data_IF_487688310367
#
_entry.id   IF_487688310367
#
_cell.length_a   1.000
_cell.length_b   1.000
_cell.length_c   1.000
_cell.angle_alpha   90.00
_cell.angle_beta   90.00
_cell.angle_gamma   90.00
#
_symmetry.space_group_name_H-M   'P 1'
#
loop_
_entity.id
_entity.type
_entity.pdbx_description
1 polymer ?
#
# COMPACT_ATOMS: atom_id res chain seq x y z
N UNK A 1 -49.47 -75.02 53.71
CA UNK A 1 -47.84 -74.72 54.01
C UNK A 1 -47.10 -75.45 53.28
N UNK A 2 -46.19 -75.89 52.08
CA UNK A 2 -45.49 -76.24 51.54
C UNK A 2 -44.30 -75.76 51.66
N UNK A 3 -43.54 -76.30 51.95
CA UNK A 3 -42.00 -76.20 52.61
C UNK A 3 -41.17 -76.16 50.77
N UNK A 4 -41.26 -74.47 50.22
CA UNK A 4 -40.24 -74.92 49.11
C UNK A 4 -38.81 -75.27 50.22
N UNK A 5 -38.41 -76.32 50.16
CA UNK A 5 -37.12 -76.96 50.08
C UNK A 5 -35.65 -76.20 49.19
N UNK A 6 -34.98 -75.57 50.22
CA UNK A 6 -34.07 -74.46 49.78
C UNK A 6 -33.23 -75.60 49.00
N UNK A 7 -33.61 -75.73 47.80
CA UNK A 7 -32.18 -76.65 46.84
C UNK A 7 -31.03 -75.54 46.94
N UNK A 8 -29.94 -75.88 47.69
CA UNK A 8 -28.98 -75.17 47.78
C UNK A 8 -28.20 -76.13 46.47
N UNK A 9 -27.67 -75.10 44.99
CA UNK A 9 -27.41 -75.67 44.47
C UNK A 9 -25.97 -76.61 44.32
N UNK A 10 -26.25 -77.98 43.71
CA UNK A 10 -25.26 -78.94 43.81
C UNK A 10 -24.23 -78.41 43.54
N UNK A 11 -22.72 -78.31 43.85
CA UNK A 11 -21.04 -77.95 43.14
C UNK A 11 -21.34 -78.01 42.29
N UNK A 12 -21.85 -79.07 41.58
CA UNK A 12 -21.69 -79.44 40.15
C UNK A 12 -22.35 -78.04 39.46
N UNK A 13 -23.22 -77.83 39.78
CA UNK A 13 -24.65 -76.90 39.29
C UNK A 13 -23.97 -75.44 39.28
N UNK A 14 -23.00 -75.22 40.04
CA UNK A 14 -22.19 -73.99 40.80
C UNK A 14 -21.09 -73.90 39.49
N UNK A 15 -20.65 -74.94 39.55
CA UNK A 15 -19.43 -75.33 38.43
C UNK A 15 -19.53 -75.28 37.22
N UNK A 16 -20.35 -75.84 36.66
CA UNK A 16 -20.90 -76.01 35.51
C UNK A 16 -21.32 -74.53 34.88
N UNK A 17 -22.04 -73.89 35.60
CA UNK A 17 -23.13 -72.60 35.43
C UNK A 17 -21.28 -71.32 35.16
N UNK A 18 -20.76 -71.27 36.07
CA UNK A 18 -19.30 -70.81 35.88
C UNK A 18 -18.23 -71.03 35.04
N UNK A 19 -18.00 -72.43 34.51
CA UNK A 19 -17.38 -73.41 33.31
C UNK A 19 -18.70 -72.37 32.00
N UNK A 20 -19.28 -72.71 31.58
CA UNK A 20 -19.77 -71.53 30.60
C UNK A 20 -20.11 -70.70 30.85
N UNK A 21 -19.74 -69.74 31.84
CA UNK A 21 -20.50 -68.65 31.88
C UNK A 21 -18.60 -68.19 31.08
N UNK A 22 -17.34 -69.23 31.86
CA UNK A 22 -16.05 -68.76 31.06
C UNK A 22 -15.99 -69.26 29.42
N UNK A 23 -16.57 -70.47 29.09
CA UNK A 23 -16.65 -70.81 28.35
C UNK A 23 -17.19 -69.74 26.72
N UNK A 24 -18.20 -69.30 27.04
CA UNK A 24 -18.82 -68.30 26.24
C UNK A 24 -18.17 -66.51 26.52
N UNK A 25 -17.43 -66.46 27.51
CA UNK A 25 -17.01 -65.06 27.68
C UNK A 25 -15.77 -64.74 26.71
N UNK A 26 -14.99 -65.35 25.86
CA UNK A 26 -14.06 -65.23 25.50
C UNK A 26 -13.97 -64.71 23.87
N UNK A 27 -15.39 -64.72 23.22
CA UNK A 27 -15.46 -64.68 22.01
C UNK A 27 -15.46 -63.07 21.66
N UNK A 28 -16.16 -62.42 22.85
CA UNK A 28 -16.65 -61.34 23.29
C UNK A 28 -15.24 -60.03 23.41
N UNK A 29 -14.15 -60.75 24.22
CA UNK A 29 -13.26 -60.01 24.51
C UNK A 29 -12.31 -59.96 23.62
N UNK A 30 -12.21 -61.02 22.78
CA UNK A 30 -10.83 -60.93 21.92
C UNK A 30 -11.58 -59.65 20.52
N UNK A 31 -12.83 -59.95 20.59
CA UNK A 31 -12.85 -59.16 19.32
C UNK A 31 -12.80 -57.40 19.31
N UNK A 32 -12.45 -57.32 20.92
CA UNK A 32 -12.54 -55.53 21.16
C UNK A 32 -11.04 -55.80 21.57
N UNK A 33 -10.50 -56.55 22.27
CA UNK A 33 -9.24 -56.45 22.84
C UNK A 33 -7.80 -56.84 22.57
N UNK A 34 -8.19 -57.98 21.20
CA UNK A 34 -7.47 -58.72 20.42
C UNK A 34 -6.81 -57.91 19.10
N UNK A 35 -7.64 -57.04 18.51
CA UNK A 35 -7.11 -56.11 17.39
C UNK A 35 -6.59 -54.90 17.96
N UNK A 36 -4.76 -55.29 17.72
CA UNK A 36 -4.34 -53.82 18.08
C UNK A 36 -4.43 -52.23 16.73
N UNK A 37 -4.68 -51.40 17.57
CA UNK A 37 -4.99 -50.03 16.23
C UNK A 37 -4.47 -50.65 15.01
N UNK A 38 -4.89 -50.53 13.79
CA UNK A 38 -4.84 -50.43 11.86
C UNK A 38 -4.59 -51.85 12.10
N UNK A 39 -5.27 -52.95 12.76
CA UNK A 39 -5.31 -54.24 12.24
C UNK A 39 -6.37 -55.00 11.14
N UNK A 40 -7.58 -53.48 10.80
CA UNK A 40 -8.30 -54.20 10.24
C UNK A 40 -7.64 -53.30 8.23
N UNK A 41 -7.25 -54.09 7.98
CA UNK A 41 -6.89 -53.83 6.19
C UNK A 41 -8.21 -54.15 5.39
N UNK A 42 -8.15 -53.62 4.14
CA UNK A 42 -9.21 -53.63 2.82
C UNK A 42 -9.61 -54.80 2.79
N UNK A 43 -9.10 -55.72 2.92
CA UNK A 43 -9.51 -57.11 2.79
C UNK A 43 -10.23 -57.83 3.99
N UNK A 44 -11.14 -57.44 5.32
CA UNK A 44 -11.43 -57.54 5.95
C UNK A 44 -12.82 -56.44 5.73
N UNK A 45 -13.09 -55.40 4.96
CA UNK A 45 -14.04 -54.60 3.90
C UNK A 45 -14.21 -55.07 3.07
N UNK A 46 -15.55 -55.09 2.88
CA UNK A 46 -16.71 -55.71 1.81
C UNK A 46 -17.04 -54.01 0.95
N UNK A 47 -16.93 -53.81 -0.30
CA UNK A 47 -17.36 -52.84 -0.84
C UNK A 47 -18.29 -52.22 -0.45
N UNK A 48 -18.23 -51.30 -0.27
CA UNK A 48 -19.60 -50.06 0.62
C UNK A 48 -19.37 -50.05 1.90
N UNK A 49 -19.05 -51.15 2.70
CA UNK A 49 -18.75 -51.33 4.04
C UNK A 49 -18.81 -49.73 5.01
N UNK A 50 -18.05 -49.37 4.34
CA UNK A 50 -17.97 -47.71 5.11
C UNK A 50 -18.78 -46.82 4.52
N UNK A 51 -19.79 -46.83 4.96
CA UNK A 51 -20.76 -45.35 4.25
C UNK A 51 -20.65 -43.82 4.92
N UNK A 52 -21.11 -42.78 4.33
CA UNK A 52 -21.51 -41.32 5.62
C UNK A 52 -21.97 -41.60 6.72
N UNK A 53 -23.26 -42.61 6.68
CA UNK A 53 -23.87 -43.04 8.16
C UNK A 53 -22.37 -43.52 9.34
N UNK A 54 -21.46 -44.17 8.78
CA UNK A 54 -20.57 -44.81 9.75
C UNK A 54 -19.55 -43.53 9.84
N UNK A 55 -19.37 -42.69 9.30
CA UNK A 55 -18.67 -41.83 9.37
C UNK A 55 -18.73 -40.34 10.44
N UNK A 56 -18.62 -40.32 11.16
CA UNK A 56 -18.70 -39.16 12.42
C UNK A 56 -18.76 -38.01 11.90
N UNK A 57 -19.78 -36.65 11.51
CA UNK A 57 -19.54 -35.44 10.96
C UNK A 57 -18.33 -34.74 11.60
N UNK A 58 -17.55 -34.01 10.80
CA UNK A 58 -15.45 -33.12 11.12
C UNK A 58 -15.06 -34.27 11.87
N UNK A 59 -14.66 -35.59 11.83
CA UNK A 59 -13.98 -36.67 12.34
C UNK A 59 -12.58 -36.20 10.65
N UNK A 60 -13.03 -36.23 9.66
CA UNK A 60 -11.80 -36.41 8.94
C UNK A 60 -11.15 -34.98 8.57
N UNK A 61 -9.80 -34.97 8.58
CA UNK A 61 -9.11 -34.27 8.60
C UNK A 61 -8.12 -34.13 7.59
N UNK A 62 -7.72 -33.01 6.82
CA UNK A 62 -7.18 -32.61 5.36
C UNK A 62 -6.31 -33.71 4.85
N UNK A 63 -5.66 -34.49 5.82
CA UNK A 63 -4.63 -35.61 5.88
C UNK A 63 -5.34 -36.67 5.33
N UNK A 64 -6.45 -36.97 5.73
CA UNK A 64 -7.23 -38.19 5.31
C UNK A 64 -7.74 -38.17 4.06
N UNK A 65 -7.57 -36.96 3.11
CA UNK A 65 -8.06 -36.84 1.45
C UNK A 65 -6.32 -36.54 0.90
N UNK A 66 -6.38 -37.33 -0.54
CA UNK A 66 -5.59 -37.38 -1.54
C UNK A 66 -5.64 -35.47 -1.80
N UNK A 67 -4.03 -35.47 -2.32
CA UNK A 67 -4.37 -33.58 -2.58
C UNK A 67 -4.87 -33.57 -3.97
N UNK A 68 -6.50 -32.68 -4.16
CA UNK A 68 -6.76 -32.51 -4.95
C UNK A 68 -8.23 -32.94 -4.95
N UNK A 69 -8.61 -33.38 -4.01
CA UNK A 69 -9.81 -34.04 -3.41
C UNK A 69 -11.04 -33.07 -2.88
N UNK A 70 -10.14 -32.07 -1.99
CA UNK A 70 -10.71 -31.33 -1.03
C UNK A 70 -10.48 -29.82 -2.05
N UNK A 71 -11.93 -29.54 -2.76
CA UNK A 71 -11.79 -27.97 -3.54
C UNK A 71 -11.52 -26.80 -2.90
N UNK A 72 -10.62 -26.19 -3.08
CA UNK A 72 -9.97 -24.86 -3.09
C UNK A 72 -11.54 -24.17 -2.49
N UNK A 73 -11.43 -23.40 -1.40
CA UNK A 73 -12.88 -21.98 -1.24
C UNK A 73 -11.96 -21.17 -2.07
N UNK A 74 -13.43 -20.32 -2.63
CA UNK A 74 -13.30 -18.94 -3.75
C UNK A 74 -12.24 -17.91 -3.26
N UNK A 75 -11.58 -17.65 -4.07
CA UNK A 75 -10.95 -16.66 -4.06
C UNK A 75 -11.28 -15.67 -3.32
N UNK A 76 -10.92 -14.88 -2.27
CA UNK A 76 -11.53 -13.43 -1.61
C UNK A 76 -11.83 -12.54 -2.50
N UNK A 77 -12.89 -12.00 -2.24
CA UNK A 77 -12.78 -10.23 -3.02
C UNK A 77 -11.59 -9.62 -2.97
N UNK A 78 -11.32 -8.63 -4.09
CA UNK A 78 -10.61 -7.83 -4.24
C UNK A 78 -10.79 -6.78 -3.15
N UNK A 79 -9.63 -6.46 -2.16
CA UNK A 79 -9.80 -5.56 -1.09
C UNK A 79 -10.13 -3.83 -2.30
N UNK A 80 -10.87 -3.44 -1.07
CA UNK A 80 -11.20 -2.14 -1.22
C UNK A 80 -10.01 -0.84 -1.66
N UNK A 81 -10.12 -0.03 -2.85
CA UNK A 81 -9.47 1.01 -3.38
C UNK A 81 -9.30 1.54 -2.11
N UNK A 82 -7.52 1.67 -1.91
CA UNK A 82 -7.22 2.61 -0.30
C UNK A 82 -7.47 4.17 -0.79
N UNK A 83 -7.40 4.82 0.25
CA UNK A 83 -8.06 6.09 0.46
C UNK A 83 -7.11 6.84 -1.09
N UNK A 84 -7.72 8.57 -1.37
CA UNK A 84 -7.06 8.91 -2.38
C UNK A 84 -5.80 9.95 -1.32
N UNK A 85 -4.79 10.12 -2.33
CA UNK A 85 -3.48 10.85 -1.21
C UNK A 85 -4.20 12.48 -1.10
N UNK A 86 -2.93 12.63 -0.65
CA UNK A 86 -3.22 14.41 0.07
C UNK A 86 -3.15 15.28 -1.37
N UNK A 87 -4.30 16.95 -0.93
CA UNK A 87 -3.87 17.22 -2.99
C UNK A 87 -2.42 17.31 -2.61
N UNK A 88 -2.27 18.12 -3.63
CA UNK A 88 -0.43 18.60 -3.91
C UNK A 88 -0.53 19.91 -3.08
N UNK A 89 1.03 20.46 -3.32
CA UNK A 89 1.21 21.73 -3.22
C UNK A 89 0.86 23.26 -4.22
N UNK A 90 -0.24 24.00 -3.28
CA UNK A 90 -0.42 25.56 -4.11
C UNK A 90 0.40 26.03 -4.80
N UNK A 91 0.01 26.09 -6.48
CA UNK A 91 0.81 26.46 -7.77
C UNK A 91 0.84 27.78 -7.47
N UNK A 92 1.91 28.58 -8.74
CA UNK A 92 1.91 29.75 -9.23
C UNK A 92 0.70 29.94 -9.70
N UNK A 93 -0.14 31.11 -9.60
CA UNK A 93 -0.74 31.46 -10.72
C UNK A 93 -0.69 33.66 -11.13
N UNK A 94 -1.70 33.53 -12.09
CA UNK A 94 -1.29 35.30 -12.62
C UNK A 94 -0.59 35.23 -13.12
N UNK A 95 0.48 34.97 -13.89
CA UNK A 95 1.99 34.89 -14.37
C UNK A 95 1.82 36.26 -14.98
N UNK A 96 2.70 36.96 -15.32
CA UNK A 96 2.27 38.51 -16.07
C UNK A 96 3.94 38.49 -15.88
N UNK A 97 4.47 39.13 -17.23
CA UNK A 97 5.89 40.02 -17.43
C UNK A 97 5.77 41.82 -17.49
N UNK A 98 6.68 42.44 -16.99
CA UNK A 98 6.47 43.98 -16.61
C UNK A 98 7.45 43.94 -17.45
N UNK A 99 7.43 44.84 -18.24
CA UNK A 99 8.88 45.12 -19.25
C UNK A 99 8.89 46.86 -19.06
N UNK A 100 9.79 47.54 -18.69
CA UNK A 100 10.40 48.50 -18.73
C UNK A 100 12.03 49.30 -19.38
N UNK A 101 12.40 50.01 -20.43
CA UNK A 101 12.88 50.79 -20.97
C UNK A 101 13.63 52.11 -20.21
N UNK A 102 14.86 52.42 -20.94
CA UNK A 102 15.32 53.73 -20.21
C UNK A 102 15.09 54.71 -21.92
N UNK A 103 15.28 55.90 -21.38
CA UNK A 103 15.22 56.77 -22.49
C UNK A 103 16.65 56.24 -23.57
N UNK A 104 16.80 56.33 -25.47
CA UNK A 104 17.60 56.28 -25.85
C UNK A 104 18.65 57.50 -25.69
N UNK A 105 19.94 57.50 -25.18
CA UNK A 105 20.66 58.21 -25.11
C UNK A 105 22.41 57.72 -25.07
N UNK A 106 23.32 58.76 -24.28
CA UNK A 106 24.61 57.90 -24.02
C UNK A 106 24.84 58.20 -22.71
N UNK A 107 23.66 58.28 -21.67
CA UNK A 107 23.77 58.59 -20.40
C UNK A 107 24.49 57.00 -19.65
N UNK A 108 25.49 57.61 -18.84
CA UNK A 108 26.07 56.23 -17.94
C UNK A 108 25.87 56.89 -16.96
N UNK A 109 25.48 55.96 -15.63
CA UNK A 109 25.30 55.07 -15.79
C UNK A 109 23.73 55.19 -16.36
N UNK A 110 22.51 53.86 -16.38
CA UNK A 110 21.61 53.72 -16.94
C UNK A 110 20.97 52.89 -15.76
N UNK A 111 19.67 53.52 -14.64
CA UNK A 111 19.37 52.45 -13.52
C UNK A 111 17.63 52.53 -14.17
N UNK A 112 16.99 51.46 -13.85
CA UNK A 112 15.44 51.19 -14.10
C UNK A 112 15.11 50.30 -13.31
N UNK A 113 13.63 50.08 -12.79
CA UNK A 113 13.26 48.67 -12.30
C UNK A 113 11.84 48.73 -12.45
N UNK A 114 11.83 47.32 -13.24
CA UNK A 114 10.32 46.89 -13.42
C UNK A 114 9.61 46.62 -12.03
N UNK A 115 8.40 47.29 -11.54
CA UNK A 115 7.43 46.98 -10.86
C UNK A 115 6.51 45.97 -10.96
N UNK A 116 6.28 45.11 -10.12
CA UNK A 116 5.11 43.74 -9.97
C UNK A 116 3.35 44.96 -9.91
N UNK A 117 2.58 44.74 -10.38
CA UNK A 117 1.15 45.03 -10.21
C UNK A 117 0.82 44.58 -8.60
N UNK A 118 -0.15 45.13 -7.98
CA UNK A 118 -0.47 44.88 -6.86
C UNK A 118 -1.01 43.39 -6.62
N UNK A 119 -0.64 42.84 -5.46
CA UNK A 119 -1.13 41.23 -5.32
C UNK A 119 -0.04 40.07 -5.72
N UNK A 120 1.29 40.77 -6.59
CA UNK A 120 2.29 39.89 -6.86
C UNK A 120 3.64 40.01 -6.54
N UNK A 121 4.32 39.12 -7.23
CA UNK A 121 5.64 39.03 -6.12
C UNK A 121 6.59 38.53 -7.78
N UNK A 122 7.87 39.59 -7.92
CA UNK A 122 8.77 38.75 -8.50
C UNK A 122 9.44 37.56 -8.57
N UNK A 123 9.14 36.16 -9.20
CA UNK A 123 9.69 35.23 -9.31
C UNK A 123 10.90 34.96 -10.33
N UNK A 124 10.98 35.85 -11.57
CA UNK A 124 12.28 36.10 -11.83
C UNK A 124 12.39 37.33 -12.63
N UNK A 125 13.33 37.90 -13.16
CA UNK A 125 13.63 38.94 -14.35
C UNK A 125 14.78 38.88 -14.60
N UNK A 126 15.06 39.96 -15.94
CA UNK A 126 16.03 39.96 -16.37
C UNK A 126 16.25 41.50 -16.78
N UNK A 127 17.42 41.81 -17.63
CA UNK A 127 17.87 42.94 -18.21
C UNK A 127 18.41 42.57 -19.58
N UNK A 128 18.49 43.32 -20.51
CA UNK A 128 18.61 43.65 -21.82
C UNK A 128 19.66 44.85 -22.69
N UNK A 129 20.73 45.37 -22.82
CA UNK A 129 21.29 46.63 -23.21
C UNK A 129 20.94 46.23 -25.03
N UNK A 130 20.45 47.49 -25.47
CA UNK A 130 20.27 47.60 -26.94
C UNK A 130 20.95 48.96 -27.61
N UNK A 131 20.98 48.77 -28.75
CA UNK A 131 21.71 50.33 -29.49
C UNK A 131 23.10 50.20 -30.12
N UNK A 132 23.08 51.17 -30.87
CA UNK A 132 24.94 51.38 -31.30
C UNK A 132 25.79 51.37 -30.09
N UNK A 133 26.14 51.62 -29.15
CA UNK A 133 26.53 52.02 -28.02
C UNK A 133 26.30 50.46 -27.02
N UNK A 134 25.39 49.66 -27.35
CA UNK A 134 25.96 48.18 -26.57
C UNK A 134 26.89 47.32 -26.36
N UNK A 135 27.61 47.62 -27.41
CA UNK A 135 29.16 46.64 -27.19
C UNK A 135 30.17 47.45 -26.10
N UNK A 136 29.74 48.32 -25.88
CA UNK A 136 30.42 49.11 -24.88
C UNK A 136 30.03 49.39 -23.53
N UNK A 137 28.76 48.46 -23.18
CA UNK A 137 28.32 48.58 -21.97
C UNK A 137 28.15 47.33 -21.05
N UNK A 138 28.22 46.93 -20.04
CA UNK A 138 27.87 45.88 -19.36
C UNK A 138 27.13 45.99 -18.36
N UNK A 139 26.30 45.32 -18.19
CA UNK A 139 25.15 44.76 -17.12
C UNK A 139 26.09 45.12 -15.97
N UNK A 140 25.82 45.79 -14.84
CA UNK A 140 26.53 45.56 -13.62
C UNK A 140 25.47 44.86 -12.63
N UNK A 141 24.03 45.15 -12.62
CA UNK A 141 23.15 44.91 -11.76
C UNK A 141 21.54 43.92 -12.56
N UNK A 142 21.18 42.84 -12.25
CA UNK A 142 20.16 42.34 -12.39
C UNK A 142 19.62 41.45 -11.31
N UNK A 143 18.65 41.93 -10.41
CA UNK A 143 18.43 41.79 -9.31
C UNK A 143 17.00 41.79 -8.52
N UNK A 144 16.29 40.80 -7.99
CA UNK A 144 14.91 41.16 -7.52
C UNK A 144 14.97 42.07 -6.12
N UNK A 145 14.53 42.52 -5.96
CA UNK A 145 14.59 43.34 -4.53
C UNK A 145 14.05 42.58 -3.45
N UNK A 146 14.30 42.53 -2.25
CA UNK A 146 14.13 41.99 -0.74
C UNK A 146 12.76 41.63 -0.51
N UNK A 147 12.11 42.50 -1.38
CA UNK A 147 10.77 42.56 -0.47
C UNK A 147 9.52 41.52 -1.82
N UNK A 148 10.21 41.33 -2.87
CA UNK A 148 10.57 40.68 -4.13
C UNK A 148 9.00 41.86 -4.91
N UNK A 149 9.18 43.32 -5.32
CA UNK A 149 7.86 43.67 -5.34
C UNK A 149 8.39 44.40 -6.79
N UNK A 150 9.85 44.61 -6.94
CA UNK A 150 10.73 45.01 -8.30
C UNK A 150 11.74 44.09 -8.73
N UNK A 151 12.07 44.48 -10.08
CA UNK A 151 13.11 43.67 -10.49
C UNK A 151 14.28 44.92 -11.10
N UNK A 152 15.63 45.13 -10.56
CA UNK A 152 16.00 46.52 -10.70
C UNK A 152 17.16 45.97 -11.34
N UNK A 153 17.51 46.72 -12.53
CA UNK A 153 18.64 46.94 -13.58
C UNK A 153 19.49 48.13 -13.59
N UNK A 154 20.75 47.82 -13.46
CA UNK A 154 21.86 48.66 -13.84
C UNK A 154 22.94 48.18 -14.88
N UNK A 155 22.76 49.05 -15.69
CA UNK A 155 23.97 48.93 -16.86
C UNK A 155 25.16 50.34 -16.84
N UNK A 156 26.22 50.30 -17.33
CA UNK A 156 26.98 51.04 -17.05
C UNK A 156 28.13 51.18 -18.30
N UNK A 157 28.45 51.97 -18.84
CA UNK A 157 30.04 51.78 -20.04
C UNK A 157 31.14 51.18 -19.37
N UNK A 158 31.83 50.30 -19.86
CA UNK A 158 32.68 49.45 -19.61
C UNK A 158 33.81 50.45 -20.63
N UNK A 159 33.65 51.14 -21.72
CA UNK A 159 33.99 51.81 -22.31
C UNK A 159 33.14 53.06 -22.73
N UNK A 160 34.17 54.39 -22.48
CA UNK A 160 33.47 55.74 -22.55
C UNK A 160 32.81 55.89 -24.24
N UNK A 161 31.50 55.99 -24.30
CA UNK A 161 30.97 56.24 -25.58
C UNK A 161 30.34 57.43 -26.22
N UNK A 162 30.22 58.01 -27.05
CA UNK A 162 28.86 59.01 -27.65
C UNK A 162 28.21 58.04 -28.12
N UNK A 163 27.87 57.07 -28.65
CA UNK A 163 27.01 56.26 -28.86
C UNK A 163 25.55 56.10 -28.21
N UNK A 164 24.65 55.99 -28.94
CA UNK A 164 23.36 55.66 -27.90
C UNK A 164 23.24 54.45 -27.38
N UNK A 165 22.43 53.96 -26.28
CA UNK A 165 22.39 52.78 -26.24
C UNK A 165 20.78 52.77 -25.10
N UNK A 166 20.24 51.82 -24.79
CA UNK A 166 18.61 51.39 -24.16
C UNK A 166 19.22 50.81 -23.17
N UNK A 167 18.97 50.58 -21.50
CA UNK A 167 18.51 49.68 -20.93
C UNK A 167 17.46 49.66 -20.73
N UNK A 168 16.92 47.93 -21.02
CA UNK A 168 15.41 47.53 -21.10
C UNK A 168 16.01 46.45 -19.57
N UNK A 169 15.02 46.34 -18.95
CA UNK A 169 14.76 45.52 -17.73
C UNK A 169 13.17 44.59 -17.50
N UNK A 170 13.19 43.83 -17.39
CA UNK A 170 11.73 43.07 -17.24
C UNK A 170 11.60 42.62 -15.65
N UNK A 171 10.83 41.86 -15.15
CA UNK A 171 9.96 41.53 -14.23
C UNK A 171 9.10 40.52 -14.27
N UNK A 172 9.29 39.17 -14.04
CA UNK A 172 8.53 37.92 -14.00
C UNK A 172 7.44 38.12 -12.74
N UNK A 173 6.30 38.59 -12.71
CA UNK A 173 5.25 38.63 -11.21
C UNK A 173 4.25 37.59 -11.60
N UNK A 174 4.01 36.88 -10.36
CA UNK A 174 2.75 36.17 -10.42
C UNK A 174 2.66 36.13 -8.93
N UNK A 175 1.47 35.88 -8.81
CA UNK A 175 0.36 35.43 -7.28
C UNK A 175 1.00 34.41 -6.56
N UNK A 176 1.61 34.35 -5.35
CA UNK A 176 2.05 33.19 -4.91
C UNK A 176 1.75 32.93 -3.54
N UNK A 177 0.85 31.85 -3.56
CA UNK A 177 -0.04 31.31 -2.69
C UNK A 177 0.60 31.52 -1.36
N UNK A 178 0.38 31.72 -0.02
CA UNK A 178 0.75 31.88 1.06
C UNK A 178 0.40 31.03 1.72
#
# INVERSE_FOLDING_TARGET
MRALLRRCPSSATVIASFALLLALGGTGVAAVTVLPRNSVGTAQLKSNAVTSAKVRNGSLLRADFRRGQIPAGPTGARGPQGPAGPPGPAGIAALERVDITTPTSSASPKTISAVCPSGKRVIGGGARVTGSGAPRVSIDEAFPDSDGTKFNGVAREVVATSLTWTLQVYAMCATVAS
#
